data_IF_867711132185
#
_entry.id   IF_867711132185
#
_cell.length_a   1.000
_cell.length_b   1.000
_cell.length_c   1.000
_cell.angle_alpha   90.00
_cell.angle_beta   90.00
_cell.angle_gamma   90.00
#
_symmetry.space_group_name_H-M   'P 1'
#
loop_
_entity.id
_entity.type
_entity.pdbx_description
1 polymer ?
#
# COMPACT_ATOMS: atom_id res chain seq x y z
N UNK A 1 -29.72 -2.25 -13.03
CA UNK A 1 -28.31 -3.07 -14.09
C UNK A 1 -28.75 -4.47 -14.66
N UNK A 2 -27.75 -4.54 -15.97
CA UNK A 2 -28.23 -6.09 -16.44
C UNK A 2 -26.23 -6.75 -16.00
N UNK A 3 -26.32 -7.59 -15.59
CA UNK A 3 -25.27 -8.68 -15.32
C UNK A 3 -25.36 -9.88 -16.40
N UNK A 4 -24.00 -10.26 -16.41
CA UNK A 4 -24.16 -11.82 -17.06
C UNK A 4 -22.70 -12.55 -17.24
N UNK A 5 -22.98 -13.50 -17.26
CA UNK A 5 -21.72 -14.55 -17.02
C UNK A 5 -20.37 -14.06 -18.18
N UNK A 6 -19.44 -14.27 -17.25
CA UNK A 6 -17.80 -14.31 -18.00
C UNK A 6 -17.56 -15.42 -18.77
N UNK A 7 -16.71 -15.76 -19.86
CA UNK A 7 -16.15 -17.24 -20.04
C UNK A 7 -14.91 -16.95 -19.85
N UNK A 8 -14.49 -18.17 -20.13
CA UNK A 8 -12.54 -18.01 -19.58
C UNK A 8 -11.93 -17.02 -20.11
N UNK A 9 -12.30 -15.92 -21.29
CA UNK A 9 -11.70 -15.66 -21.98
C UNK A 9 -11.84 -13.56 -21.55
N UNK A 10 -12.90 -13.60 -20.51
CA UNK A 10 -13.48 -12.39 -19.78
C UNK A 10 -14.45 -12.25 -20.79
N UNK A 11 -14.99 -12.51 -21.89
CA UNK A 11 -16.11 -11.99 -22.85
C UNK A 11 -17.31 -12.45 -22.37
N UNK A 12 -18.51 -12.04 -22.51
CA UNK A 12 -19.78 -11.74 -21.87
C UNK A 12 -20.49 -13.34 -22.73
N UNK A 13 -21.06 -13.99 -22.09
CA UNK A 13 -21.39 -15.22 -22.66
C UNK A 13 -23.08 -14.81 -22.66
N UNK A 14 -23.71 -14.62 -24.16
CA UNK A 14 -24.77 -14.20 -24.74
C UNK A 14 -25.91 -15.17 -24.33
N UNK A 15 -27.25 -14.78 -23.81
CA UNK A 15 -28.42 -15.47 -23.07
C UNK A 15 -28.16 -15.76 -21.94
N UNK A 16 -27.29 -15.21 -20.85
CA UNK A 16 -26.72 -15.43 -19.52
C UNK A 16 -27.39 -14.04 -19.40
N UNK A 17 -27.69 -12.99 -19.19
CA UNK A 17 -27.84 -11.74 -19.03
C UNK A 17 -29.18 -11.78 -18.16
N UNK A 18 -29.36 -11.45 -16.67
CA UNK A 18 -29.76 -11.11 -15.82
C UNK A 18 -30.55 -9.52 -15.16
N UNK A 19 -31.34 -9.30 -15.44
CA UNK A 19 -31.90 -8.02 -15.10
C UNK A 19 -31.72 -7.75 -13.59
N UNK A 20 -31.59 -7.01 -13.16
CA UNK A 20 -31.28 -6.39 -11.43
C UNK A 20 -32.31 -5.19 -11.68
N UNK A 21 -33.39 -5.07 -11.13
CA UNK A 21 -33.97 -3.56 -10.79
C UNK A 21 -33.31 -2.64 -9.48
N UNK A 22 -32.47 -1.41 -10.08
CA UNK A 22 -31.53 -1.12 -9.37
C UNK A 22 -31.45 0.63 -9.66
N UNK A 23 -31.58 1.37 -8.96
CA UNK A 23 -31.43 2.65 -9.04
C UNK A 23 -30.29 3.43 -8.93
N UNK A 24 -29.17 2.50 -8.03
CA UNK A 24 -28.14 2.74 -7.75
C UNK A 24 -26.72 1.52 -7.83
N UNK A 25 -25.60 2.09 -8.81
CA UNK A 25 -24.75 0.63 -9.09
C UNK A 25 -23.74 1.27 -8.05
N UNK A 26 -22.84 0.67 -7.02
CA UNK A 26 -22.12 0.70 -6.71
C UNK A 26 -20.36 -0.27 -6.97
N UNK A 27 -19.24 0.79 -7.79
CA UNK A 27 -18.79 0.23 -8.20
C UNK A 27 -17.03 0.18 -7.34
N UNK A 28 -16.47 -0.63 -7.32
CA UNK A 28 -15.69 -1.05 -5.80
C UNK A 28 -14.06 -1.68 -7.50
N UNK A 29 -13.52 -1.26 -8.05
CA UNK A 29 -12.95 -1.62 -9.08
C UNK A 29 -10.98 -1.32 -8.40
N UNK A 30 -11.09 -1.43 -7.15
CA UNK A 30 -9.40 -1.47 -6.80
C UNK A 30 -9.18 0.34 -6.45
N UNK A 31 -7.77 0.43 -5.59
CA UNK A 31 -7.48 1.35 -5.27
C UNK A 31 -5.99 2.06 -6.00
N UNK A 32 -5.86 3.01 -6.17
CA UNK A 32 -4.25 3.66 -6.67
C UNK A 32 -4.05 4.66 -5.21
N UNK A 33 -2.41 4.45 -4.97
CA UNK A 33 -2.19 5.75 -4.55
C UNK A 33 -2.11 7.20 -4.60
N UNK A 34 -2.57 7.96 -3.93
CA UNK A 34 -2.37 9.25 -4.20
C UNK A 34 -0.63 9.70 -4.28
N UNK A 35 -0.43 10.14 -5.05
CA UNK A 35 1.28 9.57 -5.36
C UNK A 35 1.74 11.55 -5.77
N UNK A 36 0.65 12.61 -5.87
CA UNK A 36 1.27 14.03 -6.40
C UNK A 36 2.43 14.28 -5.65
N UNK A 37 2.32 14.33 -4.84
CA UNK A 37 3.10 15.40 -3.68
C UNK A 37 4.49 14.56 -3.45
N UNK A 38 4.46 13.65 -3.85
CA UNK A 38 6.06 12.39 -4.06
C UNK A 38 6.56 12.76 -5.70
N UNK A 39 5.74 13.40 -6.28
CA UNK A 39 5.92 13.32 -7.73
C UNK A 39 7.04 14.88 -7.72
N UNK A 40 6.00 15.92 -7.20
CA UNK A 40 6.29 17.46 -6.79
C UNK A 40 7.78 17.55 -6.23
N UNK A 41 7.82 16.79 -4.84
CA UNK A 41 8.56 16.39 -4.36
C UNK A 41 10.20 15.67 -4.55
N UNK A 42 10.20 15.30 -6.15
CA UNK A 42 10.95 14.40 -6.78
C UNK A 42 11.66 13.19 -6.26
N UNK A 43 10.65 12.48 -5.54
CA UNK A 43 10.60 11.42 -5.04
C UNK A 43 10.91 10.33 -6.56
N UNK A 44 12.30 9.59 -6.41
CA UNK A 44 12.38 8.18 -7.05
C UNK A 44 10.78 7.47 -6.88
N UNK A 45 10.63 7.07 -8.09
CA UNK A 45 9.00 6.14 -8.53
C UNK A 45 9.09 5.08 -9.02
N UNK A 46 8.18 3.71 -8.66
CA UNK A 46 8.14 2.99 -9.25
C UNK A 46 6.89 2.64 -9.07
N UNK A 47 6.15 1.67 -10.68
CA UNK A 47 5.02 1.18 -10.88
C UNK A 47 5.15 -0.52 -10.12
N UNK A 48 4.42 -0.37 -9.00
CA UNK A 48 4.47 -2.11 -8.26
C UNK A 48 2.56 -2.26 -8.55
N UNK A 49 2.59 -3.36 -9.89
CA UNK A 49 0.87 -3.37 -9.50
C UNK A 49 0.56 -4.26 -7.86
N UNK A 50 1.28 -4.93 -7.29
CA UNK A 50 1.07 -5.61 -6.07
C UNK A 50 0.86 -4.91 -5.36
N UNK A 51 1.60 -3.10 -5.28
CA UNK A 51 1.32 -2.46 -4.10
C UNK A 51 -0.01 -1.37 -4.88
N UNK A 52 -0.83 -1.72 -5.75
CA UNK A 52 -1.82 -0.49 -6.73
C UNK A 52 -1.59 0.67 -7.29
N UNK A 53 -0.06 0.34 -8.10
CA UNK A 53 0.12 1.69 -8.80
C UNK A 53 1.48 2.05 -8.49
N UNK A 54 1.74 3.41 -8.77
CA UNK A 54 2.89 4.45 -8.05
C UNK A 54 2.89 4.02 -7.00
N UNK A 55 4.06 4.10 -6.72
CA UNK A 55 4.54 4.15 -4.83
C UNK A 55 6.00 4.77 -5.28
N UNK A 56 6.37 5.47 -4.08
CA UNK A 56 7.82 6.26 -3.69
C UNK A 56 8.38 5.14 -3.66
N UNK A 57 9.56 4.81 -4.49
CA UNK A 57 11.17 3.47 -3.21
C UNK A 57 11.40 4.79 -2.60
N UNK A 58 11.68 3.06 -1.21
CA UNK A 58 11.79 3.96 0.15
C UNK A 58 12.72 2.61 0.76
N UNK A 59 13.35 2.59 1.97
CA UNK A 59 13.30 2.12 2.63
C UNK A 59 13.00 1.03 4.06
N UNK A 60 13.39 0.25 4.93
CA UNK A 60 12.68 -0.04 5.94
C UNK A 60 12.11 0.45 7.17
N UNK A 61 12.85 1.89 6.95
CA UNK A 61 12.43 3.22 7.90
C UNK A 61 11.47 4.17 7.35
N UNK A 62 10.13 3.56 6.45
CA UNK A 62 9.64 4.53 5.27
C UNK A 62 10.30 5.34 4.97
N UNK A 63 11.73 5.44 5.07
CA UNK A 63 12.14 6.89 4.18
C UNK A 63 12.15 6.70 2.57
N UNK A 64 11.82 7.75 1.75
CA UNK A 64 11.85 7.74 0.47
C UNK A 64 13.61 7.85 0.07
N UNK A 65 13.76 7.97 -1.17
CA UNK A 65 14.98 8.23 -2.09
C UNK A 65 15.23 9.88 -1.42
N UNK A 66 14.25 10.77 -0.95
CA UNK A 66 14.52 11.94 -1.21
C UNK A 66 14.36 12.46 0.84
N UNK A 67 15.47 12.71 1.26
CA UNK A 67 15.94 12.80 2.74
C UNK A 67 14.53 13.92 3.38
N UNK A 68 14.45 13.44 4.31
CA UNK A 68 12.97 14.10 5.14
C UNK A 68 12.04 14.01 5.03
N UNK A 69 11.40 13.18 3.84
CA UNK A 69 10.33 12.54 3.65
C UNK A 69 10.43 11.25 3.17
N UNK A 70 9.05 10.80 4.32
CA UNK A 70 8.75 9.24 4.81
C UNK A 70 7.34 9.04 3.88
N UNK A 71 7.15 8.20 3.91
CA UNK A 71 5.44 7.32 3.52
C UNK A 71 4.88 6.35 3.86
N UNK A 72 3.64 6.45 4.10
CA UNK A 72 3.11 5.33 5.27
C UNK A 72 1.28 5.57 4.77
N UNK A 73 0.72 3.94 5.01
CA UNK A 73 -0.50 3.91 4.44
C UNK A 73 -0.52 3.36 3.19
N UNK A 74 -1.53 3.89 2.68
CA UNK A 74 -1.73 3.52 0.89
C UNK A 74 -1.23 4.30 -0.06
N UNK A 75 -0.39 5.84 0.26
CA UNK A 75 0.33 6.61 -0.45
C UNK A 75 1.70 5.26 -0.38
N UNK A 76 2.06 4.33 0.45
CA UNK A 76 3.25 3.66 0.51
C UNK A 76 3.06 2.25 -0.24
N UNK A 77 1.42 2.43 -0.66
CA UNK A 77 0.79 0.59 -1.15
C UNK A 77 -0.35 0.37 -0.55
N UNK A 78 -1.18 0.04 -1.24
CA UNK A 78 -2.62 -0.23 -1.16
C UNK A 78 -2.73 -1.87 -0.15
N UNK A 79 -3.24 -1.58 0.82
CA UNK A 79 -3.09 -2.58 1.82
C UNK A 79 -4.66 -2.27 3.21
N UNK A 80 -4.40 -2.80 4.12
CA UNK A 80 -5.20 -2.68 5.01
C UNK A 80 -4.73 -1.39 5.97
N UNK A 81 -5.88 -1.45 6.78
CA UNK A 81 -6.19 -0.47 7.75
C UNK A 81 -4.72 -0.52 8.76
N UNK A 82 -4.58 -1.71 9.67
CA UNK A 82 -4.09 -2.07 10.26
C UNK A 82 -2.35 -2.04 10.03
N UNK A 83 -2.25 -2.31 9.20
CA UNK A 83 -0.78 -1.86 8.30
C UNK A 83 -0.50 -0.67 8.11
N UNK A 84 -1.74 0.08 7.62
CA UNK A 84 -1.47 1.55 7.56
C UNK A 84 -1.28 2.33 8.46
N UNK A 85 -1.52 1.92 10.16
CA UNK A 85 -1.66 2.54 11.32
C UNK A 85 -0.28 2.39 11.65
N UNK A 86 0.53 1.03 11.93
CA UNK A 86 1.61 0.71 12.38
C UNK A 86 2.67 0.84 11.06
N UNK A 87 2.56 1.04 10.17
CA UNK A 87 3.34 2.21 9.13
C UNK A 87 3.55 3.23 9.21
N UNK A 88 2.51 4.33 9.74
CA UNK A 88 2.55 5.42 10.05
C UNK A 88 3.40 5.71 11.46
N UNK A 89 3.12 4.27 12.66
CA UNK A 89 4.00 4.75 13.24
C UNK A 89 5.48 4.45 13.75
N UNK A 90 6.11 3.65 12.32
CA UNK A 90 7.02 3.45 11.91
C UNK A 90 7.92 4.49 11.41
N UNK A 91 7.31 5.08 10.44
CA UNK A 91 7.28 6.76 9.98
C UNK A 91 7.91 7.22 10.49
N UNK A 92 6.76 7.92 11.84
CA UNK A 92 6.99 8.81 12.60
C UNK A 92 8.13 8.51 13.19
N UNK A 93 8.42 7.48 13.92
CA UNK A 93 9.68 7.11 14.47
C UNK A 93 10.70 7.39 14.34
N UNK A 94 10.91 6.67 12.89
CA UNK A 94 12.33 6.99 12.12
C UNK A 94 12.16 8.48 11.70
N UNK A 95 11.35 8.99 11.75
CA UNK A 95 11.56 10.66 11.03
C UNK A 95 12.07 11.25 12.11
N UNK A 96 11.79 10.85 13.91
CA UNK A 96 12.12 11.68 14.54
C UNK A 96 13.63 11.54 15.01
N UNK A 97 13.48 9.98 14.58
CA UNK A 97 15.17 9.41 15.18
C UNK A 97 16.11 10.19 14.01
N UNK A 98 15.70 10.41 12.56
CA UNK A 98 16.65 11.18 11.97
C UNK A 98 16.81 12.39 12.32
N UNK A 99 16.38 13.26 13.07
CA UNK A 99 15.91 14.68 13.76
C UNK A 99 17.11 14.48 14.59
N UNK A 100 17.94 13.04 15.55
CA UNK A 100 18.49 12.90 16.65
C UNK A 100 17.34 12.86 17.26
N UNK A 101 16.54 12.68 17.53
CA UNK A 101 16.09 12.04 18.99
C UNK A 101 16.60 10.45 19.02
N UNK A 102 16.56 10.23 20.36
CA UNK A 102 17.29 8.59 20.73
C UNK A 102 17.30 8.46 22.23
N UNK A 103 17.00 6.76 22.02
CA UNK A 103 17.22 6.37 23.60
C UNK A 103 16.82 4.83 23.20
N UNK A 104 16.51 4.19 24.30
CA UNK A 104 16.28 2.89 23.95
C UNK A 104 14.74 2.77 24.16
N UNK A 105 13.49 3.08 24.66
CA UNK A 105 12.38 3.57 24.03
C UNK A 105 11.74 3.26 22.77
N UNK A 106 12.77 4.74 22.24
CA UNK A 106 12.57 4.66 20.95
C UNK A 106 13.25 3.25 19.82
N UNK A 107 14.24 2.91 20.32
CA UNK A 107 14.90 1.57 19.37
C UNK A 107 13.57 0.26 19.34
N UNK A 108 12.69 0.45 20.94
CA UNK A 108 12.25 -0.88 21.21
C UNK A 108 10.78 -0.58 20.08
N UNK A 109 10.48 0.38 20.34
CA UNK A 109 9.38 0.77 19.63
C UNK A 109 9.08 0.69 18.03
N UNK A 110 10.53 1.15 17.52
CA UNK A 110 10.54 0.87 15.72
C UNK A 110 10.59 -0.37 15.71
N UNK A 111 11.34 -1.43 16.48
CA UNK A 111 11.53 -2.67 16.59
C UNK A 111 10.34 -3.72 16.69
N UNK A 112 9.35 -3.20 17.53
CA UNK A 112 7.64 -3.68 17.66
C UNK A 112 7.52 -3.07 16.16
N UNK A 113 7.31 -2.42 16.05
CA UNK A 113 6.27 -1.91 14.74
C UNK A 113 6.73 -2.59 13.64
N UNK A 114 7.98 -2.57 13.44
CA UNK A 114 8.52 -3.65 12.10
C UNK A 114 7.82 -5.45 12.95
N UNK A 115 8.01 -5.68 13.79
CA UNK A 115 7.74 -7.27 14.06
C UNK A 115 6.07 -7.01 14.06
N UNK A 116 5.28 -6.26 14.17
CA UNK A 116 3.90 -6.53 14.01
C UNK A 116 3.29 -6.08 12.15
N UNK A 117 4.27 -5.20 11.42
CA UNK A 117 4.11 -5.24 10.02
C UNK A 117 4.09 -6.55 9.29
N UNK A 118 5.51 -7.34 9.88
CA UNK A 118 5.53 -8.69 9.73
C UNK A 118 4.54 -9.35 9.75
N UNK A 119 4.33 -9.59 11.05
CA UNK A 119 2.97 -10.49 11.68
C UNK A 119 1.76 -10.37 11.00
N UNK A 120 1.37 -8.85 10.60
CA UNK A 120 0.04 -8.84 9.84
C UNK A 120 0.11 -8.86 8.38
N UNK A 121 1.66 -9.28 7.79
CA UNK A 121 2.06 -9.34 6.64
C UNK A 121 2.04 -10.97 6.51
N UNK A 122 2.22 -11.79 7.26
CA UNK A 122 2.71 -13.18 7.26
C UNK A 122 1.82 -13.84 7.06
N UNK A 123 0.20 -13.90 6.62
CA UNK A 123 -0.43 -14.45 5.84
C UNK A 123 -0.61 -14.69 4.35
N UNK A 124 -1.40 -15.45 3.44
CA UNK A 124 -1.48 -15.63 2.32
C UNK A 124 -2.14 -14.18 0.99
N UNK A 125 -3.17 -13.26 2.36
CA UNK A 125 -3.15 -11.64 1.61
C UNK A 125 -1.82 -11.16 1.97
N UNK A 126 -1.01 -11.29 2.52
CA UNK A 126 0.44 -10.57 2.25
C UNK A 126 1.54 -11.21 1.96
N UNK A 127 1.17 -11.78 0.89
CA UNK A 127 2.20 -12.61 0.03
C UNK A 127 1.96 -11.54 -1.00
N UNK A 128 1.28 -10.71 -1.67
CA UNK A 128 1.08 -10.08 -2.85
C UNK A 128 2.20 -8.78 -2.26
N UNK A 129 1.71 -8.20 -0.93
CA UNK A 129 2.30 -6.99 -0.26
C UNK A 129 4.00 -7.11 -0.59
N UNK A 130 4.07 -8.14 0.11
CA UNK A 130 5.58 -8.65 0.29
C UNK A 130 6.27 -8.84 -0.82
N UNK A 131 5.75 -9.56 -1.96
CA UNK A 131 6.40 -9.10 -3.30
C UNK A 131 6.33 -7.98 -3.95
N UNK A 132 5.29 -7.04 -4.10
CA UNK A 132 5.47 -5.85 -4.10
C UNK A 132 6.52 -5.16 -3.48
N UNK A 133 7.31 -5.08 -2.23
CA UNK A 133 7.85 -4.86 -0.90
C UNK A 133 8.97 -4.55 -2.09
N UNK A 134 9.31 -6.05 -2.32
CA UNK A 134 10.94 -6.36 -3.09
C UNK A 134 11.20 -5.54 -4.15
N UNK A 135 10.18 -4.76 -4.97
CA UNK A 135 10.52 -4.35 -5.87
C UNK A 135 10.23 -2.47 -5.80
N UNK A 136 9.88 -2.49 -4.23
CA UNK A 136 9.95 -0.68 -4.34
C UNK A 136 10.36 -0.76 -3.11
N UNK A 137 11.48 -1.42 -2.62
CA UNK A 137 12.49 -1.27 -1.32
C UNK A 137 14.03 -1.14 -2.20
N UNK A 138 14.71 -0.32 -1.48
CA UNK A 138 16.43 -0.21 -1.41
C UNK A 138 16.77 -0.85 -0.37
#
# INVERSE_FOLDING_TARGET
AIVCELDSQWQPKSGTEQRIDADVICLAVGLSPLTDILWQAECEMVFVPELGGNVAYRDSNMCTSKPHIYVAGDVAGVEEASSAMVEGELAGLCAAKSLGVSGAHLTLQITSARSQLEELRSGPVGDKIRAGLLQAHR
#
